data_IF_044119172174
#
_entry.id   IF_044119172174
#
_cell.length_a   1.000
_cell.length_b   1.000
_cell.length_c   1.000
_cell.angle_alpha   90.00
_cell.angle_beta   90.00
_cell.angle_gamma   90.00
#
_symmetry.space_group_name_H-M   'P 1'
#
loop_
_entity.id
_entity.type
_entity.pdbx_description
1 polymer ?
#
# COMPACT_ATOMS: atom_id res chain seq x y z
N UNK A 1 -10.60 -1.19 -8.21
CA UNK A 1 -11.08 -2.72 -8.12
C UNK A 1 -10.91 -3.79 -9.14
N UNK A 2 -10.54 -4.50 -9.11
CA UNK A 2 -10.42 -5.63 -10.18
C UNK A 2 -11.41 -6.44 -10.29
N UNK A 3 -12.18 -7.12 -10.97
CA UNK A 3 -12.71 -8.26 -11.02
C UNK A 3 -12.49 -8.89 -11.80
N UNK A 4 -11.52 -10.43 -11.88
CA UNK A 4 -10.89 -10.98 -12.49
C UNK A 4 -11.92 -12.47 -12.86
N UNK A 5 -12.90 -12.10 -12.07
CA UNK A 5 -13.84 -13.83 -12.08
C UNK A 5 -14.58 -14.27 -13.48
N UNK A 6 -14.00 -13.05 -14.70
CA UNK A 6 -14.09 -13.80 -16.06
C UNK A 6 -13.22 -14.43 -16.34
N UNK A 7 -11.88 -14.47 -15.54
CA UNK A 7 -10.61 -14.92 -16.38
C UNK A 7 -10.51 -16.81 -16.50
N UNK A 8 -9.89 -17.09 -17.03
CA UNK A 8 -10.03 -18.89 -17.13
C UNK A 8 -8.58 -18.98 -16.88
N UNK A 9 -8.10 -20.55 -15.97
CA UNK A 9 -6.50 -20.91 -15.73
C UNK A 9 -6.33 -20.02 -14.70
N UNK A 10 -7.03 -18.93 -14.16
CA UNK A 10 -6.70 -18.35 -12.94
C UNK A 10 -6.76 -18.79 -11.74
N UNK A 11 -5.39 -18.83 -11.09
CA UNK A 11 -5.36 -18.99 -9.32
C UNK A 11 -5.26 -18.12 -8.69
N UNK A 12 -4.40 -17.38 -8.77
CA UNK A 12 -4.34 -16.04 -8.01
C UNK A 12 -3.47 -14.78 -8.42
N UNK A 13 -3.67 -13.20 -8.19
CA UNK A 13 -3.36 -12.32 -9.14
C UNK A 13 -2.80 -11.69 -7.74
N UNK A 14 -1.68 -10.70 -7.64
CA UNK A 14 -0.50 -10.23 -7.12
C UNK A 14 -0.52 -8.72 -7.33
N UNK A 15 -0.24 -7.77 -7.14
CA UNK A 15 -0.01 -6.52 -7.44
C UNK A 15 0.96 -5.94 -6.79
N UNK A 16 1.71 -5.03 -7.54
CA UNK A 16 3.12 -4.73 -6.44
C UNK A 16 3.14 -3.13 -7.27
N UNK A 17 2.53 -2.63 -6.35
CA UNK A 17 2.21 -1.14 -6.32
C UNK A 17 3.71 -0.73 -6.22
N UNK A 18 4.24 0.46 -7.11
CA UNK A 18 5.24 1.47 -7.51
C UNK A 18 4.87 2.53 -5.80
N UNK A 19 6.20 2.78 -5.30
CA UNK A 19 5.59 3.75 -4.20
C UNK A 19 5.01 4.97 -4.43
N UNK A 20 3.98 5.44 -4.02
CA UNK A 20 2.61 6.54 -4.24
C UNK A 20 3.81 8.01 -3.65
N UNK A 21 3.11 8.65 -4.17
CA UNK A 21 4.09 10.57 -4.48
C UNK A 21 2.87 10.58 -3.41
N UNK A 22 3.27 11.63 -2.42
CA UNK A 22 2.15 12.57 -1.36
C UNK A 22 2.07 13.69 -2.27
N UNK A 23 1.15 13.73 -2.47
CA UNK A 23 0.62 15.49 -2.48
C UNK A 23 -0.76 16.28 -1.53
N UNK A 24 -0.31 17.26 -1.47
CA UNK A 24 -1.73 18.25 -0.68
C UNK A 24 -2.61 18.78 -1.86
N UNK A 25 -3.72 18.52 -1.76
CA UNK A 25 -4.88 19.10 -2.77
C UNK A 25 -6.01 19.50 -1.88
N UNK A 26 -6.43 20.71 -1.55
CA UNK A 26 -7.10 20.92 -0.77
C UNK A 26 -6.90 21.28 0.72
N UNK A 27 -6.04 21.16 0.91
CA UNK A 27 -5.21 21.02 2.67
C UNK A 27 -5.70 20.00 3.10
N UNK A 28 -6.01 18.86 2.29
CA UNK A 28 -5.81 17.16 2.78
C UNK A 28 -4.29 16.34 1.76
N UNK A 29 -3.70 15.30 2.33
CA UNK A 29 -2.58 14.98 2.05
C UNK A 29 -3.12 13.39 1.55
N UNK A 30 -2.91 13.49 0.03
CA UNK A 30 -3.41 12.45 -0.86
C UNK A 30 -2.11 11.86 -1.10
N UNK A 31 -1.74 10.28 -1.23
CA UNK A 31 -1.08 9.41 -1.80
C UNK A 31 -1.62 8.74 -3.00
N UNK A 32 -0.82 9.23 -4.56
CA UNK A 32 -1.07 8.07 -5.48
C UNK A 32 0.19 8.44 -6.51
N UNK A 33 -0.26 9.00 -7.71
CA UNK A 33 0.31 8.97 -9.02
C UNK A 33 -0.42 9.94 -9.98
N UNK A 34 0.78 10.50 -10.12
CA UNK A 34 0.54 11.55 -11.39
C UNK A 34 0.91 11.22 -12.81
N UNK A 35 0.64 11.96 -13.52
CA UNK A 35 0.77 11.87 -15.14
C UNK A 35 1.03 10.26 -15.59
N UNK A 36 1.60 9.26 -15.23
CA UNK A 36 1.65 8.01 -15.59
C UNK A 36 1.73 7.15 -14.30
N UNK A 37 1.01 5.72 -14.42
CA UNK A 37 1.12 4.77 -13.50
C UNK A 37 1.10 3.31 -14.43
N UNK A 38 2.33 3.14 -14.28
CA UNK A 38 2.95 1.39 -14.76
C UNK A 38 2.72 0.50 -13.54
N UNK A 39 1.03 -0.10 -13.38
CA UNK A 39 1.08 -1.13 -12.27
C UNK A 39 1.35 -2.81 -13.03
N UNK A 40 2.67 -3.12 -12.16
CA UNK A 40 2.55 -4.68 -12.29
C UNK A 40 1.57 -5.19 -11.76
N UNK A 41 1.04 -6.62 -12.66
CA UNK A 41 0.11 -7.48 -11.94
C UNK A 41 0.85 -9.22 -11.87
N UNK A 42 1.00 -9.58 -11.24
CA UNK A 42 1.51 -10.52 -11.13
C UNK A 42 0.61 -11.82 -11.35
N UNK A 43 0.29 -12.72 -12.32
CA UNK A 43 -0.74 -13.75 -12.41
C UNK A 43 -0.22 -15.29 -12.24
N UNK A 44 -0.63 -16.30 -11.54
CA UNK A 44 -0.74 -17.66 -11.61
C UNK A 44 -1.46 -18.44 -11.82
N UNK A 45 -1.07 -19.33 -13.03
CA UNK A 45 -2.18 -20.14 -13.79
C UNK A 45 -2.34 -21.11 -12.73
N UNK A 46 -3.34 -22.36 -12.78
CA UNK A 46 -4.05 -23.24 -12.14
C UNK A 46 -3.32 -24.30 -12.46
N UNK A 47 -2.90 -24.35 -14.17
CA UNK A 47 -2.49 -25.32 -15.12
C UNK A 47 -1.44 -24.39 -15.67
N UNK A 48 0.29 -24.49 -15.03
CA UNK A 48 1.19 -24.11 -15.96
C UNK A 48 1.57 -24.68 -17.58
N UNK A 49 0.64 -25.67 -17.87
CA UNK A 49 1.19 -26.17 -18.91
C UNK A 49 0.29 -25.27 -19.96
N UNK A 50 -0.95 -24.43 -19.65
CA UNK A 50 -2.07 -23.56 -20.30
C UNK A 50 -1.92 -22.60 -20.26
N UNK A 51 -2.40 -21.71 -21.20
CA UNK A 51 -2.28 -20.06 -20.79
C UNK A 51 -3.44 -19.77 -20.18
N UNK A 52 -3.37 -18.60 -19.51
CA UNK A 52 -4.16 -17.86 -18.78
C UNK A 52 -5.22 -16.79 -19.99
N UNK A 53 -6.20 -17.37 -19.68
CA UNK A 53 -7.01 -16.27 -20.87
C UNK A 53 -7.95 -15.50 -19.68
N UNK A 54 -7.05 -14.12 -19.21
CA UNK A 54 -7.36 -13.19 -18.38
C UNK A 54 -8.27 -12.20 -19.01
N UNK A 55 -9.15 -12.07 -17.97
CA UNK A 55 -10.44 -10.59 -18.46
C UNK A 55 -10.90 -10.57 -17.15
N UNK A 56 -10.64 -8.86 -17.09
CA UNK A 56 -10.82 -8.19 -15.95
C UNK A 56 -12.00 -6.83 -16.10
N UNK A 57 -12.68 -7.13 -15.56
CA UNK A 57 -13.79 -5.62 -14.99
C UNK A 57 -12.94 -4.31 -14.66
N UNK A 58 -12.17 -3.84 -14.88
CA UNK A 58 -11.13 -2.81 -13.77
C UNK A 58 -12.70 -0.84 -13.37
N UNK A 59 -12.48 -0.83 -11.92
CA UNK A 59 -12.94 -0.28 -11.35
C UNK A 59 -11.65 0.84 -10.32
N UNK A 60 -11.12 2.39 -11.53
CA UNK A 60 -10.12 2.73 -10.87
C UNK A 60 -10.91 4.03 -10.30
N UNK A 61 -10.71 5.32 -9.37
CA UNK A 61 -11.16 6.80 -8.74
C UNK A 61 -9.36 7.50 -9.49
N UNK A 62 -10.12 8.26 -10.48
CA UNK A 62 -9.09 9.34 -10.39
C UNK A 62 -9.57 10.72 -10.12
N UNK A 63 -8.79 11.62 -9.76
CA UNK A 63 -8.37 12.85 -8.86
C UNK A 63 -7.75 13.84 -10.22
N UNK A 64 -9.00 14.88 -9.93
CA UNK A 64 -8.18 16.53 -10.72
C UNK A 64 -8.59 17.18 -9.62
N UNK A 65 -9.66 18.22 -9.64
CA UNK A 65 -10.44 18.98 -8.97
C UNK A 65 -11.43 18.09 -8.39
N UNK A 66 -11.61 16.99 -8.76
CA UNK A 66 -12.73 15.51 -8.04
C UNK A 66 -12.79 14.55 -7.90
N UNK A 67 -12.77 13.51 -7.45
CA UNK A 67 -12.50 12.44 -7.42
C UNK A 67 -14.07 11.77 -8.60
N UNK A 68 -13.49 10.82 -9.50
CA UNK A 68 -14.49 9.96 -10.38
C UNK A 68 -14.06 8.71 -10.71
N UNK A 69 -15.39 8.13 -10.48
CA UNK A 69 -14.39 6.66 -11.01
C UNK A 69 -14.80 6.58 -12.10
N UNK A 70 -13.70 5.53 -13.06
CA UNK A 70 -13.73 4.97 -14.45
C UNK A 70 -13.48 3.57 -14.28
N UNK A 71 -14.45 2.84 -15.06
CA UNK A 71 -14.79 1.52 -15.17
C UNK A 71 -14.04 1.33 -16.68
N UNK A 72 -13.52 -0.09 -17.04
CA UNK A 72 -12.98 -0.29 -18.26
C UNK A 72 -12.79 -1.65 -18.11
N UNK A 73 -12.80 -2.39 -19.40
CA UNK A 73 -11.97 -3.84 -19.33
C UNK A 73 -10.78 -4.27 -19.85
N UNK A 74 -10.39 -5.31 -19.56
CA UNK A 74 -8.90 -5.61 -20.15
C UNK A 74 -9.25 -7.03 -19.68
N UNK A 75 -8.65 -7.42 -21.17
CA UNK A 75 -8.60 -8.38 -21.91
C UNK A 75 -7.24 -9.26 -22.28
N UNK A 76 -7.12 -10.41 -22.12
CA UNK A 76 -5.93 -10.97 -22.63
C UNK A 76 -5.31 -12.56 -22.61
N UNK A 77 -4.73 -13.19 -23.38
CA UNK A 77 -4.01 -14.50 -23.41
C UNK A 77 -2.49 -14.39 -22.83
N UNK A 78 -2.17 -14.73 -21.74
CA UNK A 78 -1.07 -14.92 -21.09
C UNK A 78 -0.53 -16.41 -21.26
N UNK A 79 0.52 -16.59 -21.99
CA UNK A 79 1.51 -17.82 -22.13
C UNK A 79 2.78 -17.79 -21.68
N UNK A 80 3.32 -16.94 -20.91
CA UNK A 80 4.24 -16.39 -20.88
C UNK A 80 5.24 -15.37 -21.46
N UNK A 81 6.21 -14.83 -21.32
CA UNK A 81 6.55 -13.87 -22.02
C UNK A 81 8.05 -13.23 -21.55
N UNK A 82 9.31 -13.02 -22.54
CA UNK A 82 10.14 -12.15 -22.42
C UNK A 82 9.66 -11.06 -21.08
N UNK A 83 11.29 -11.18 -20.58
CA UNK A 83 10.95 -9.72 -19.72
C UNK A 83 11.10 -8.44 -20.49
N UNK A 84 9.69 -7.24 -19.84
CA UNK A 84 9.61 -6.11 -20.44
C UNK A 84 10.33 -5.05 -19.43
N UNK A 85 11.50 -4.28 -20.00
CA UNK A 85 12.43 -3.55 -18.98
C UNK A 85 11.39 -1.93 -18.59
N UNK A 86 10.03 -1.68 -18.96
CA UNK A 86 8.86 -1.06 -18.25
C UNK A 86 8.63 -1.82 -17.19
N UNK A 87 8.14 -3.04 -17.22
CA UNK A 87 7.71 -3.61 -16.17
C UNK A 87 9.00 -4.23 -14.88
N UNK A 88 9.68 -4.03 -15.37
CA UNK A 88 11.41 -4.26 -14.60
C UNK A 88 11.92 -2.93 -13.83
N UNK A 89 11.49 -1.76 -14.53
CA UNK A 89 11.88 -0.45 -13.38
C UNK A 89 10.60 0.06 -13.05
N UNK A 90 9.36 -0.65 -13.05
CA UNK A 90 7.68 -0.45 -12.43
C UNK A 90 8.17 -1.29 -11.09
N UNK A 91 8.48 -2.77 -11.26
CA UNK A 91 8.49 -3.46 -10.18
C UNK A 91 9.47 -2.94 -9.17
N UNK A 92 10.97 -2.26 -9.53
CA UNK A 92 11.97 -1.68 -9.16
C UNK A 92 11.52 -0.34 -8.07
N UNK A 93 10.53 0.24 -8.73
CA UNK A 93 9.96 1.59 -8.20
C UNK A 93 9.21 1.47 -7.01
N UNK A 94 8.91 -0.16 -6.60
CA UNK A 94 8.00 -0.69 -5.35
C UNK A 94 8.72 -0.13 -3.87
N UNK A 95 8.13 -0.08 -2.87
CA UNK A 95 8.76 0.35 -1.34
C UNK A 95 9.82 -0.97 -1.16
N UNK A 96 10.86 -0.63 -0.85
CA UNK A 96 11.76 -1.72 -0.74
C UNK A 96 12.14 -2.09 0.99
N UNK A 97 12.33 -3.62 0.97
CA UNK A 97 11.59 -4.06 2.72
C UNK A 97 12.76 -3.11 3.61
N UNK A 98 11.84 -2.86 4.58
CA UNK A 98 12.02 -1.98 5.68
C UNK A 98 13.54 -2.27 5.94
N UNK A 99 13.84 -4.11 6.59
CA UNK A 99 14.80 -4.30 7.48
C UNK A 99 15.95 -4.86 6.07
N UNK A 100 15.70 -4.33 5.39
CA UNK A 100 16.92 -4.27 3.77
C UNK A 100 17.49 -2.83 4.06
N UNK A 101 16.47 -2.42 4.24
CA UNK A 101 16.71 -0.79 4.17
C UNK A 101 17.29 -0.16 6.00
N UNK A 102 17.46 -1.38 6.73
CA UNK A 102 18.58 -0.86 7.85
C UNK A 102 16.67 -0.78 8.94
N UNK A 103 16.26 -1.09 9.22
CA UNK A 103 15.01 -0.94 10.24
C UNK A 103 15.34 -2.47 10.85
N UNK A 104 15.39 -2.18 12.65
CA UNK A 104 15.92 -3.11 13.38
C UNK A 104 15.06 -3.23 14.68
N UNK A 105 13.81 -2.05 14.64
CA UNK A 105 12.59 -2.65 15.41
C UNK A 105 11.36 -1.82 15.04
N UNK A 106 10.34 -2.55 15.02
CA UNK A 106 9.23 -1.35 15.44
C UNK A 106 8.26 -2.24 16.31
N UNK A 107 7.84 -1.26 17.10
CA UNK A 107 6.74 -1.32 17.95
C UNK A 107 5.53 -0.37 17.36
N UNK A 108 4.31 -1.21 17.98
CA UNK A 108 2.82 -0.42 17.31
C UNK A 108 1.74 -0.55 18.98
N UNK A 109 2.21 0.89 19.84
CA UNK A 109 1.53 0.91 21.12
C UNK A 109 -0.33 1.22 20.57
N UNK A 110 -1.35 0.67 20.84
CA UNK A 110 -2.56 0.32 20.79
C UNK A 110 -3.36 1.21 22.26
N UNK A 111 -4.13 2.30 21.77
CA UNK A 111 -5.21 2.84 23.26
C UNK A 111 -6.63 3.10 22.58
N UNK A 112 -7.60 2.46 23.29
CA UNK A 112 -8.66 3.03 22.99
C UNK A 112 -9.31 4.05 22.76
N UNK A 113 -10.14 4.86 22.33
CA UNK A 113 -10.94 5.87 21.43
C UNK A 113 -11.79 5.85 21.74
N UNK A 114 -12.79 7.27 21.91
CA UNK A 114 -14.59 6.94 21.43
C UNK A 114 -14.38 6.07 20.37
N UNK A 115 -14.06 6.43 19.29
CA UNK A 115 -14.78 5.61 18.20
C UNK A 115 -13.89 4.96 17.72
N UNK A 116 -12.54 3.97 17.95
CA UNK A 116 -11.97 3.22 17.47
C UNK A 116 -10.39 3.17 17.98
N UNK A 117 -9.60 3.35 17.51
CA UNK A 117 -8.03 2.87 18.69
C UNK A 117 -7.18 3.97 17.90
N UNK A 118 -6.52 4.64 18.64
CA UNK A 118 -5.07 5.06 18.27
C UNK A 118 -4.36 4.18 18.00
N UNK A 119 -3.07 4.47 17.40
CA UNK A 119 -2.54 3.95 16.77
C UNK A 119 -0.63 4.30 16.77
N UNK A 120 0.09 4.20 17.86
CA UNK A 120 1.52 4.70 17.59
C UNK A 120 2.45 3.64 17.17
N UNK A 121 3.07 4.19 16.06
CA UNK A 121 3.98 3.05 15.30
C UNK A 121 5.56 4.09 15.76
N UNK A 122 6.35 3.05 16.66
CA UNK A 122 7.39 3.76 16.42
C UNK A 122 8.55 2.33 15.73
N UNK A 123 9.49 3.28 15.11
CA UNK A 123 10.46 2.48 13.97
C UNK A 123 11.76 2.91 14.44
N UNK A 124 12.53 1.91 14.88
CA UNK A 124 14.00 2.43 14.84
C UNK A 124 14.65 1.84 13.57
N UNK A 125 15.09 3.16 12.43
CA UNK A 125 15.65 3.12 11.25
C UNK A 125 16.59 4.02 10.93
N UNK A 126 17.23 3.99 9.80
CA UNK A 126 17.60 5.18 9.25
C UNK A 126 17.19 6.22 8.91
N UNK A 127 17.78 7.34 9.12
CA UNK A 127 16.79 8.46 8.33
C UNK A 127 16.43 8.10 6.92
N UNK A 128 15.72 8.42 5.94
CA UNK A 128 15.46 8.47 4.37
C UNK A 128 15.18 9.83 3.95
N UNK A 129 15.38 11.01 4.67
CA UNK A 129 15.50 12.09 4.60
C UNK A 129 15.36 13.41 5.79
N UNK A 130 15.12 15.08 5.21
CA UNK A 130 14.91 15.88 5.60
C UNK A 130 13.33 15.75 6.06
N UNK A 131 12.69 14.95 5.27
CA UNK A 131 11.52 14.99 5.29
C UNK A 131 10.59 13.31 5.21
N UNK A 132 10.20 13.27 5.98
CA UNK A 132 9.21 11.94 6.27
C UNK A 132 8.22 11.65 6.76
N UNK A 133 7.05 10.60 5.64
CA UNK A 133 6.19 10.53 6.02
C UNK A 133 5.60 8.85 5.82
N UNK A 134 4.68 8.94 7.11
CA UNK A 134 4.78 7.46 6.84
C UNK A 134 2.99 7.00 6.89
N UNK A 135 2.79 6.01 5.85
CA UNK A 135 1.57 5.81 5.69
C UNK A 135 1.11 4.37 6.85
N UNK A 136 0.52 3.73 7.00
CA UNK A 136 -0.22 2.87 8.09
C UNK A 136 -1.58 2.52 7.22
N UNK A 137 -1.41 0.77 6.94
CA UNK A 137 -2.62 0.12 7.18
C UNK A 137 -3.02 -0.35 7.77
N UNK A 138 -3.72 -0.57 8.19
CA UNK A 138 -4.71 -1.65 9.61
C UNK A 138 -4.75 -3.09 9.04
N UNK A 139 -4.27 -3.30 7.73
CA UNK A 139 -4.93 -4.89 7.08
C UNK A 139 -6.24 -5.21 6.93
N UNK A 140 -7.50 -4.41 7.54
CA UNK A 140 -8.83 -4.66 6.98
C UNK A 140 -9.10 -3.16 6.39
N UNK A 141 -9.88 -3.98 5.48
CA UNK A 141 -10.03 -2.87 4.18
C UNK A 141 -10.87 -2.14 4.64
N UNK A 142 -12.13 -2.38 5.86
CA UNK A 142 -12.64 -1.56 5.93
C UNK A 142 -12.88 -0.34 7.30
N UNK A 143 -11.51 -0.41 7.68
CA UNK A 143 -10.99 0.70 8.74
C UNK A 143 -10.25 1.78 7.89
N UNK A 144 -11.12 2.79 8.50
CA UNK A 144 -10.98 4.23 8.08
C UNK A 144 -9.62 4.61 8.99
N UNK A 145 -8.53 5.05 8.19
CA UNK A 145 -6.91 5.55 9.04
C UNK A 145 -6.60 6.97 8.48
N UNK A 146 -6.54 7.99 9.95
CA UNK A 146 -6.00 9.31 10.18
C UNK A 146 -5.11 9.42 9.03
N UNK A 147 -4.73 10.55 8.49
CA UNK A 147 -3.46 10.81 8.21
C UNK A 147 -2.44 10.95 9.49
N UNK A 148 -1.32 10.49 9.50
CA UNK A 148 -0.07 10.14 10.31
C UNK A 148 0.24 11.76 10.43
N UNK A 149 0.63 11.77 11.99
CA UNK A 149 1.46 12.95 12.24
C UNK A 149 2.98 12.01 12.86
N UNK A 150 3.30 12.15 11.71
CA UNK A 150 5.09 11.96 11.99
C UNK A 150 6.23 12.22 12.29
N UNK A 151 6.83 12.16 13.04
CA UNK A 151 7.93 12.91 13.60
C UNK A 151 9.27 12.00 13.88
N UNK A 152 10.58 12.85 13.55
CA UNK A 152 11.66 12.02 14.57
C UNK A 152 12.51 12.05 15.95
N UNK A 153 12.56 11.22 16.25
CA UNK A 153 13.15 11.41 17.77
C UNK A 153 14.75 10.37 17.69
N UNK A 154 15.50 11.59 17.57
CA UNK A 154 16.93 10.80 17.27
C UNK A 154 16.53 9.30 15.83
N UNK A 155 16.98 8.49 16.34
CA UNK A 155 17.24 7.16 15.53
C UNK A 155 15.64 6.61 15.14
N UNK A 156 14.87 7.21 16.01
CA UNK A 156 13.28 6.64 16.03
C UNK A 156 12.27 7.35 14.81
N UNK A 157 12.14 6.99 14.26
CA UNK A 157 10.61 7.76 13.94
C UNK A 157 9.00 7.06 14.54
N UNK A 158 8.24 8.46 14.81
CA UNK A 158 6.97 8.10 15.80
C UNK A 158 6.14 8.53 14.73
N UNK A 159 5.07 7.61 14.39
CA UNK A 159 4.42 7.77 13.56
C UNK A 159 2.85 7.63 14.44
N UNK A 160 1.68 8.81 14.64
CA UNK A 160 0.44 8.44 15.24
C UNK A 160 -0.52 8.74 14.51
N UNK A 161 -1.45 7.47 14.06
CA UNK A 161 -2.72 7.55 13.75
C UNK A 161 -4.20 7.15 14.53
N UNK A 162 -5.29 7.58 14.17
CA UNK A 162 -6.22 7.15 14.89
C UNK A 162 -7.14 5.80 13.70
N UNK A 163 -7.92 4.99 14.02
CA UNK A 163 -7.96 4.24 13.31
C UNK A 163 -9.55 3.69 13.82
N UNK A 164 -10.79 4.19 13.18
CA UNK A 164 -12.11 4.01 12.90
C UNK A 164 -12.84 3.50 12.26
N UNK A 165 -13.30 1.92 12.98
CA UNK A 165 -14.32 0.94 11.79
C UNK A 165 -15.17 1.67 11.93
N UNK A 166 -16.14 0.72 10.87
CA UNK A 166 -17.75 1.47 10.66
C UNK A 166 -18.53 1.29 11.68
N UNK A 167 -18.07 0.80 12.50
CA UNK A 167 -18.95 0.46 13.37
C UNK A 167 -18.64 2.07 14.96
N UNK A 168 -17.88 2.42 15.02
CA UNK A 168 -17.23 3.41 15.43
C UNK A 168 -17.58 3.37 16.94
N UNK A 169 -16.72 1.76 17.37
CA UNK A 169 -16.02 1.94 18.84
C UNK A 169 -14.42 0.83 17.91
N UNK A 170 -14.23 0.95 19.86
CA UNK A 170 -12.81 0.30 20.31
C UNK A 170 -12.83 -1.24 19.43
N UNK A 171 -12.09 -1.84 19.05
CA UNK A 171 -11.67 -3.20 18.51
C UNK A 171 -10.63 -3.74 18.38
N UNK A 172 -10.40 -4.97 18.23
CA UNK A 172 -8.96 -5.77 18.37
C UNK A 172 -8.31 -5.94 16.69
N UNK A 173 -7.22 -5.31 16.89
CA UNK A 173 -6.13 -4.58 15.95
C UNK A 173 -5.45 -6.15 16.08
N UNK A 174 -5.06 -6.53 14.61
CA UNK A 174 -4.46 -8.03 14.34
C UNK A 174 -2.84 -6.82 13.84
N UNK A 175 -1.83 -6.78 14.84
CA UNK A 175 -0.69 -6.23 14.46
C UNK A 175 0.22 -6.69 13.73
N UNK A 176 -0.32 -8.00 13.31
CA UNK A 176 0.73 -8.67 12.05
C UNK A 176 0.27 -8.36 10.83
N UNK A 177 -1.06 -8.28 10.60
CA UNK A 177 -1.70 -7.40 9.10
C UNK A 177 -0.95 -6.22 9.50
N UNK A 178 -0.60 -4.85 9.95
CA UNK A 178 -0.39 -3.49 10.12
C UNK A 178 0.71 -3.67 9.01
N UNK A 179 0.19 -2.42 7.94
CA UNK A 179 1.47 -2.47 7.03
C UNK A 179 2.23 -0.89 7.43
N UNK A 180 3.49 -0.71 7.29
CA UNK A 180 4.06 0.87 7.57
C UNK A 180 4.84 0.82 6.06
N UNK A 181 4.65 2.19 5.70
CA UNK A 181 5.45 2.24 4.48
C UNK A 181 6.23 3.81 5.07
N UNK A 182 7.29 3.60 4.93
CA UNK A 182 7.87 5.16 5.46
C UNK A 182 8.20 5.67 3.37
N UNK A 183 7.87 7.20 3.96
CA UNK A 183 8.29 7.67 2.42
C UNK A 183 9.31 9.02 3.04
N UNK A 184 10.04 9.08 1.85
CA UNK A 184 10.94 10.10 1.81
C UNK A 184 12.59 10.33 0.86
N UNK A 185 12.88 11.68 0.78
CA UNK A 185 13.47 12.04 -0.58
C UNK A 185 13.53 10.89 -1.86
N UNK A 186 12.43 10.64 -1.93
CA UNK A 186 12.13 9.45 -3.59
C UNK A 186 12.34 8.09 -2.85
N UNK A 187 12.41 7.74 -1.91
CA UNK A 187 12.52 6.52 -0.99
C UNK A 187 11.32 5.66 -0.59
N UNK A 188 11.02 4.88 -0.69
CA UNK A 188 9.95 4.40 0.56
C UNK A 188 10.48 2.94 0.50
N UNK A 189 10.11 2.50 1.78
CA UNK A 189 10.54 1.45 2.58
C UNK A 189 9.39 0.65 3.20
N UNK A 190 8.75 -0.82 3.29
CA UNK A 190 8.07 -1.05 4.15
C UNK A 190 8.04 -2.09 4.70
N UNK A 191 7.59 -2.07 6.09
CA UNK A 191 7.10 -3.34 7.20
C UNK A 191 6.27 -4.00 6.68
N UNK A 192 5.49 -5.07 7.06
CA UNK A 192 4.25 -5.36 7.23
C UNK A 192 4.60 -6.30 8.25
N UNK A 193 3.65 -6.04 9.68
CA UNK A 193 3.63 -6.25 10.86
C UNK A 193 4.44 -5.64 12.56
N UNK A 194 4.22 -5.63 12.80
CA UNK A 194 4.57 -4.52 14.51
C UNK A 194 4.31 -5.54 15.76
N UNK A 195 5.34 -5.09 16.84
CA UNK A 195 5.45 -6.29 18.20
C UNK A 195 4.50 -4.93 19.07
N UNK A 196 4.08 -5.06 20.55
CA UNK A 196 4.45 -5.21 21.28
C UNK A 196 2.54 -4.70 21.86
#
# INVERSE_FOLDING_TARGET
VFDWSGSENLASVSYHWPAPEVFEVSGYRIFGFHDELILPIEFTARDPGKPIQAKAEVALGICEEICVPVEFDVSGELSGGKPDERIGRALAAGPRDAREAGLTAIRCAVEPIRDGLRLTATLTMPSLGKTEIAVIEAGAGDIWVSPADTHREGDRLVSVVDLVPPAAKPFALDRSSVVVTVLGSGRAVQQAGCTG
#
